data_IF_616715492597
#
_entry.id   IF_616715492597
#
_cell.length_a   1.000
_cell.length_b   1.000
_cell.length_c   1.000
_cell.angle_alpha   90.00
_cell.angle_beta   90.00
_cell.angle_gamma   90.00
#
_symmetry.space_group_name_H-M   'P 1'
#
loop_
_entity.id
_entity.type
_entity.pdbx_description
1 polymer ?
#
# COMPACT_ATOMS: atom_id res chain seq x y z
N UNK A 1 12.04 18.03 -13.15
CA UNK A 1 11.01 17.21 -11.97
C UNK A 1 11.38 15.67 -12.12
N UNK A 2 11.77 14.87 -11.06
CA UNK A 2 11.68 13.59 -10.91
C UNK A 2 10.74 12.59 -10.39
N UNK A 3 9.33 13.34 -10.44
CA UNK A 3 8.25 12.73 -9.53
C UNK A 3 8.26 11.25 -9.73
N UNK A 4 8.25 10.80 -11.11
CA UNK A 4 8.11 9.34 -10.86
C UNK A 4 8.96 8.48 -9.83
N UNK A 5 10.50 9.32 -9.89
CA UNK A 5 11.21 8.14 -9.26
C UNK A 5 11.31 8.58 -7.45
N UNK A 6 10.68 9.93 -7.08
CA UNK A 6 10.09 10.28 -5.61
C UNK A 6 9.08 9.39 -5.31
N UNK A 7 8.33 9.00 -6.41
CA UNK A 7 7.14 8.61 -6.01
C UNK A 7 7.39 6.90 -5.79
N UNK A 8 8.28 6.18 -6.78
CA UNK A 8 8.60 4.80 -6.48
C UNK A 8 9.53 4.86 -5.42
N UNK A 9 10.34 5.56 -4.82
CA UNK A 9 11.13 5.80 -3.85
C UNK A 9 10.41 6.09 -2.32
N UNK A 10 8.75 6.24 -2.55
CA UNK A 10 8.30 6.75 -2.19
C UNK A 10 7.38 5.78 -0.83
N UNK A 11 7.26 4.83 -1.88
CA UNK A 11 6.07 3.60 -2.01
C UNK A 11 7.12 2.42 -1.44
N UNK A 12 8.36 2.79 -1.93
CA UNK A 12 9.08 1.58 -1.15
C UNK A 12 9.75 1.55 0.53
N UNK A 13 10.07 3.08 0.45
CA UNK A 13 10.65 3.76 2.12
C UNK A 13 8.96 3.12 3.20
N UNK A 14 8.16 3.71 2.61
CA UNK A 14 6.34 3.57 2.90
C UNK A 14 6.40 2.13 3.34
N UNK A 15 6.71 0.99 2.61
CA UNK A 15 6.03 -0.49 2.90
C UNK A 15 7.09 -0.82 3.56
N UNK A 16 8.35 -0.74 3.50
CA UNK A 16 9.48 -1.10 3.99
C UNK A 16 9.29 -0.99 5.55
N UNK A 17 9.34 0.21 6.28
CA UNK A 17 8.71 0.56 7.25
C UNK A 17 7.16 -0.20 7.82
N UNK A 18 6.04 0.04 6.79
CA UNK A 18 4.97 -0.51 7.57
C UNK A 18 5.31 -2.44 7.59
N UNK A 19 6.38 -2.75 7.04
CA UNK A 19 6.78 -4.16 6.96
C UNK A 19 7.61 -4.68 8.28
N UNK A 20 8.12 -3.52 8.53
CA UNK A 20 9.33 -3.92 10.01
C UNK A 20 8.36 -3.44 11.06
N UNK A 21 7.14 -2.95 11.35
CA UNK A 21 5.81 -3.30 12.49
C UNK A 21 5.33 -4.20 12.65
N UNK A 22 5.70 -5.04 11.42
CA UNK A 22 5.02 -6.62 11.31
C UNK A 22 5.94 -7.40 11.92
N UNK A 23 5.47 -8.72 12.57
CA UNK A 23 5.94 -9.77 12.76
C UNK A 23 6.10 -10.58 11.22
N UNK A 24 7.36 -11.25 10.77
CA UNK A 24 6.79 -13.03 9.47
C UNK A 24 6.18 -13.46 10.32
N UNK A 25 5.23 -13.67 9.48
CA UNK A 25 4.51 -14.56 9.57
C UNK A 25 5.16 -16.05 9.25
N UNK A 26 4.68 -17.15 9.82
CA UNK A 26 5.23 -18.54 9.15
C UNK A 26 4.38 -18.99 8.09
N UNK A 27 5.15 -19.26 7.09
CA UNK A 27 4.44 -20.10 6.01
C UNK A 27 4.55 -21.50 6.01
N UNK A 28 3.42 -22.26 5.50
CA UNK A 28 3.21 -23.68 5.32
C UNK A 28 3.48 -23.97 4.06
N UNK A 29 3.58 -25.54 4.47
CA UNK A 29 4.39 -26.31 2.62
C UNK A 29 3.50 -25.43 1.34
N UNK A 30 3.95 -25.27 0.42
CA UNK A 30 3.58 -24.93 -1.22
C UNK A 30 4.97 -24.09 -1.58
N UNK A 31 4.16 -23.29 -2.58
CA UNK A 31 4.83 -22.72 -4.04
C UNK A 31 6.00 -21.59 -3.00
N UNK A 32 7.41 -21.18 -3.97
CA UNK A 32 8.49 -20.71 -3.48
C UNK A 32 7.35 -19.23 -3.20
N UNK A 33 7.73 -18.89 -1.80
CA UNK A 33 7.27 -17.58 -1.57
C UNK A 33 7.42 -16.12 -1.64
N UNK A 34 6.80 -15.62 -3.06
CA UNK A 34 7.50 -14.42 -3.12
C UNK A 34 6.68 -13.06 -1.63
N UNK A 35 7.31 -12.49 -1.04
CA UNK A 35 7.23 -11.46 0.03
C UNK A 35 5.87 -10.63 -0.61
N UNK A 36 5.43 -10.38 0.59
CA UNK A 36 3.64 -9.62 0.45
C UNK A 36 4.23 -8.26 0.64
N UNK A 37 5.28 -7.44 1.07
CA UNK A 37 5.94 -6.07 0.89
C UNK A 37 6.18 -6.09 -0.35
N UNK A 38 6.90 -7.05 -1.26
CA UNK A 38 7.05 -6.95 -2.47
C UNK A 38 5.90 -6.59 -3.67
N UNK A 39 5.10 -7.63 -3.21
CA UNK A 39 3.74 -7.31 -4.21
C UNK A 39 2.80 -6.35 -4.08
N UNK A 40 2.88 -5.36 -2.54
CA UNK A 40 2.64 -4.40 -2.03
C UNK A 40 3.18 -2.75 -2.78
N UNK A 41 4.29 -3.37 -2.92
CA UNK A 41 4.97 -2.14 -3.83
C UNK A 41 4.61 -1.52 -5.11
N UNK A 42 4.71 -3.43 -5.71
CA UNK A 42 3.93 -3.60 -6.99
C UNK A 42 2.42 -3.00 -7.14
N UNK A 43 1.74 -3.60 -6.36
CA UNK A 43 0.54 -2.64 -6.21
C UNK A 43 -0.23 -1.48 -6.32
N UNK A 44 1.12 -0.79 -5.23
CA UNK A 44 1.05 0.49 -5.15
C UNK A 44 1.36 1.28 -6.22
N UNK A 45 2.53 0.79 -6.81
CA UNK A 45 2.92 1.29 -8.21
C UNK A 45 1.82 1.25 -9.52
N UNK A 46 1.42 -0.17 -9.44
CA UNK A 46 -0.11 -0.47 -10.28
C UNK A 46 -0.55 0.77 -10.14
N UNK A 47 -1.52 1.22 -8.87
CA UNK A 47 -2.24 2.34 -8.57
C UNK A 47 -1.75 3.33 -9.41
N UNK A 48 -0.41 3.95 -8.87
CA UNK A 48 0.20 5.07 -9.43
C UNK A 48 -0.09 5.33 -10.84
N UNK A 49 0.53 4.03 -11.49
CA UNK A 49 0.23 4.11 -13.15
C UNK A 49 -0.90 3.89 -13.66
N UNK A 50 -2.24 3.59 -13.30
CA UNK A 50 -3.09 3.25 -13.69
C UNK A 50 -3.17 1.96 -14.17
N UNK A 51 -2.10 1.00 -14.35
CA UNK A 51 -2.06 0.12 -15.12
C UNK A 51 -2.91 -1.45 -15.07
N UNK A 52 -3.15 -2.40 -15.89
CA UNK A 52 -3.30 -3.81 -16.07
C UNK A 52 -2.03 -4.56 -15.32
N UNK A 53 -2.52 -5.94 -14.40
CA UNK A 53 -1.85 -6.58 -13.88
C UNK A 53 -0.87 -7.11 -14.74
N UNK A 54 -0.96 -7.21 -16.21
CA UNK A 54 0.05 -7.95 -16.85
C UNK A 54 1.30 -6.70 -17.60
N UNK A 55 0.87 -5.53 -17.48
CA UNK A 55 1.70 -4.29 -17.87
C UNK A 55 2.48 -4.07 -16.36
N UNK A 56 1.94 -4.03 -15.19
CA UNK A 56 2.38 -4.16 -14.16
C UNK A 56 3.49 -5.24 -14.12
N UNK A 57 3.49 -6.22 -14.59
CA UNK A 57 4.62 -7.19 -14.82
C UNK A 57 5.97 -6.83 -15.70
N UNK A 58 5.55 -5.75 -16.34
CA UNK A 58 6.81 -5.44 -17.84
C UNK A 58 7.15 -4.21 -16.45
N UNK A 59 6.53 -3.23 -16.12
CA UNK A 59 6.86 -2.41 -14.63
C UNK A 59 7.71 -3.06 -13.45
N UNK A 60 7.65 -3.79 -13.53
CA UNK A 60 8.24 -4.82 -12.05
C UNK A 60 9.71 -4.75 -12.87
N UNK A 61 9.86 -5.16 -13.78
CA UNK A 61 11.16 -5.43 -14.51
C UNK A 61 11.86 -4.19 -14.94
N UNK A 62 11.17 -3.08 -15.00
CA UNK A 62 11.73 -1.39 -15.43
C UNK A 62 12.75 -1.14 -14.19
N UNK A 63 11.32 -1.33 -13.16
CA UNK A 63 11.43 -0.34 -11.70
C UNK A 63 11.89 -1.12 -10.29
N UNK A 64 11.84 -2.43 -10.82
CA UNK A 64 11.97 -3.70 -9.34
C UNK A 64 13.25 -2.71 -8.53
N UNK A 65 14.41 -2.47 -9.35
CA UNK A 65 15.54 -2.09 -8.52
C UNK A 65 15.36 -0.66 -8.00
N UNK A 66 14.43 0.21 -7.68
CA UNK A 66 13.88 1.04 -7.25
C UNK A 66 12.99 1.17 -5.95
N UNK A 67 12.35 0.28 -6.53
CA UNK A 67 11.27 -0.46 -5.13
C UNK A 67 11.94 -1.07 -4.47
N UNK A 68 13.29 -1.52 -4.61
CA UNK A 68 14.00 -2.64 -3.89
C UNK A 68 13.39 -3.80 -3.76
N UNK A 69 13.36 -4.42 -4.97
CA UNK A 69 12.33 -5.91 -4.93
C UNK A 69 13.43 -6.44 -5.76
N UNK A 70 13.97 -7.53 -4.91
CA UNK A 70 14.87 -8.21 -5.33
C UNK A 70 14.95 -9.99 -6.37
N UNK A 71 13.34 -10.07 -6.76
CA UNK A 71 12.95 -11.07 -7.43
C UNK A 71 11.92 -10.37 -8.13
N UNK A 72 11.80 -11.34 -9.71
CA UNK A 72 10.63 -11.39 -10.37
C UNK A 72 9.63 -11.92 -10.10
N UNK A 73 8.11 -11.70 -10.39
CA UNK A 73 7.24 -12.55 -10.09
C UNK A 73 6.44 -12.85 -11.49
N UNK A 74 5.19 -13.27 -11.52
CA UNK A 74 4.39 -12.97 -13.14
C UNK A 74 3.09 -12.25 -12.31
N UNK A 75 2.43 -11.77 -13.32
CA UNK A 75 1.33 -11.19 -13.62
C UNK A 75 0.30 -11.90 -12.17
N UNK A 76 -0.02 -12.94 -12.32
CA UNK A 76 -0.45 -13.82 -11.61
C UNK A 76 0.04 -14.10 -10.24
N UNK A 77 0.99 -13.39 -9.75
CA UNK A 77 1.50 -13.15 -8.29
C UNK A 77 0.39 -11.65 -7.94
N UNK A 78 1.01 -10.96 -8.86
CA UNK A 78 0.09 -9.56 -8.58
C UNK A 78 -1.24 -9.55 -8.15
N UNK A 79 -2.10 -10.48 -9.23
CA UNK A 79 -3.37 -10.62 -9.20
C UNK A 79 -3.67 -11.45 -7.53
N UNK A 80 -2.75 -12.41 -7.10
CA UNK A 80 -3.04 -12.89 -5.95
C UNK A 80 -2.59 -11.78 -4.97
N UNK A 81 -2.24 -10.91 -4.70
CA UNK A 81 -2.34 -9.39 -4.33
C UNK A 81 -3.51 -8.89 -3.59
N UNK A 82 -4.89 -9.42 -4.19
CA UNK A 82 -5.56 -8.66 -3.78
C UNK A 82 -6.51 -9.71 -2.81
N UNK A 83 -5.72 -10.81 -3.11
CA UNK A 83 -6.20 -11.72 -1.44
C UNK A 83 -5.99 -10.66 -0.34
N UNK A 84 -6.84 -10.58 0.79
CA UNK A 84 -6.73 -9.76 1.68
C UNK A 84 -5.90 -10.35 2.75
N UNK A 85 -5.59 -11.89 2.43
CA UNK A 85 -4.78 -12.83 3.84
C UNK A 85 -3.26 -12.00 3.57
N UNK A 86 -2.99 -11.90 2.55
CA UNK A 86 -1.76 -11.52 1.80
C UNK A 86 -1.79 -10.04 2.07
N UNK A 87 -1.98 -9.48 1.63
CA UNK A 87 -1.78 -8.06 1.43
C UNK A 87 -2.55 -6.76 2.08
N UNK A 88 -3.65 -7.03 3.06
CA UNK A 88 -4.14 -6.09 3.82
C UNK A 88 -3.74 -5.24 4.92
N UNK A 89 -3.19 -6.69 5.56
CA UNK A 89 -2.23 -5.80 6.62
C UNK A 89 -1.32 -4.60 6.41
N UNK A 90 -0.49 -5.33 5.59
CA UNK A 90 0.64 -3.99 4.87
C UNK A 90 -0.15 -3.10 4.46
N UNK A 91 -1.24 -3.14 3.29
CA UNK A 91 -2.09 -1.63 2.76
C UNK A 91 -2.16 -1.24 3.80
N UNK A 92 -3.10 -1.58 5.05
CA UNK A 92 -3.90 -0.56 6.13
C UNK A 92 -2.82 -0.08 7.07
N UNK A 93 -1.51 -0.98 6.86
CA UNK A 93 -0.63 0.20 7.76
C UNK A 93 0.19 1.18 7.11
N UNK A 94 0.92 0.89 5.15
CA UNK A 94 0.86 1.80 4.87
C UNK A 94 0.28 2.99 4.76
N UNK A 95 -1.09 2.85 4.73
CA UNK A 95 -2.02 4.19 4.88
C UNK A 95 -2.20 4.41 6.18
N UNK A 96 -2.14 3.84 7.34
CA UNK A 96 -1.84 4.67 8.38
C UNK A 96 -0.34 5.24 8.82
N UNK A 97 0.39 5.00 8.31
CA UNK A 97 1.68 6.10 7.86
C UNK A 97 1.56 7.15 7.29
N UNK A 98 0.82 6.73 6.07
CA UNK A 98 0.44 8.31 5.40
C UNK A 98 -0.32 9.26 6.13
N UNK A 99 -1.39 8.63 6.59
CA UNK A 99 -1.97 9.61 6.84
C UNK A 99 -1.53 9.99 8.56
N UNK A 100 -0.63 9.63 9.39
CA UNK A 100 0.20 9.98 10.44
C UNK A 100 0.96 11.04 10.23
N UNK A 101 1.79 10.91 8.72
CA UNK A 101 2.23 11.96 8.38
C UNK A 101 1.79 13.41 7.42
N UNK A 102 0.80 12.86 6.72
CA UNK A 102 0.18 14.31 6.52
C UNK A 102 -0.86 14.64 7.48
N UNK A 103 -1.28 13.78 8.41
CA UNK A 103 -2.38 14.80 9.16
C UNK A 103 -1.83 16.23 9.52
N UNK A 104 -1.18 16.62 9.89
CA UNK A 104 -0.31 17.94 10.54
C UNK A 104 -0.64 18.92 10.17
N UNK A 105 -0.76 18.87 8.85
CA UNK A 105 -1.43 20.25 8.19
C UNK A 105 -2.99 19.80 7.39
N UNK A 106 -3.70 18.99 7.08
CA UNK A 106 -5.05 18.62 6.13
C UNK A 106 -5.92 19.26 7.43
N UNK A 107 -6.70 19.97 7.48
CA UNK A 107 -8.02 20.37 8.18
C UNK A 107 -9.03 20.31 7.60
N UNK A 108 -9.21 20.17 5.99
CA UNK A 108 -10.45 20.09 5.27
C UNK A 108 -10.24 18.98 4.04
N UNK A 109 -11.02 18.12 3.65
CA UNK A 109 -11.54 17.29 3.07
C UNK A 109 -11.88 17.76 1.81
N UNK A 110 -11.85 18.06 0.35
CA UNK A 110 -12.39 18.27 -0.66
C UNK A 110 -13.19 17.28 -1.71
N UNK A 111 -14.36 17.35 -1.50
CA UNK A 111 -14.75 16.48 -2.64
C UNK A 111 -14.24 16.79 -3.84
N UNK A 112 -14.00 15.87 -5.03
CA UNK A 112 -13.63 15.90 -5.71
C UNK A 112 -15.03 16.41 -6.42
N UNK A 113 -14.49 17.46 -7.78
CA UNK A 113 -15.97 17.95 -8.54
C UNK A 113 -16.70 16.83 -9.10
N UNK A 114 -16.16 15.47 -9.29
CA UNK A 114 -16.79 14.52 -10.30
C UNK A 114 -17.97 13.42 -9.45
N UNK A 115 -18.28 13.80 -8.17
CA UNK A 115 -19.23 12.81 -8.04
C UNK A 115 -19.27 11.62 -8.02
N UNK A 116 -17.92 10.91 -8.42
CA UNK A 116 -18.20 9.60 -8.43
C UNK A 116 -17.06 9.27 -7.16
N UNK A 117 -17.67 8.85 -6.36
CA UNK A 117 -17.01 7.77 -4.80
C UNK A 117 -15.99 6.53 -5.58
N UNK A 118 -14.67 7.42 -6.08
CA UNK A 118 -13.46 6.30 -6.32
C UNK A 118 -13.68 5.53 -5.63
N UNK A 119 -13.88 4.07 -5.69
CA UNK A 119 -14.22 3.17 -4.39
C UNK A 119 -12.90 3.13 -3.17
N UNK A 120 -11.79 3.87 -4.06
CA UNK A 120 -10.43 4.08 -2.79
C UNK A 120 -10.83 5.30 -1.63
N UNK A 121 -11.46 6.19 -1.91
CA UNK A 121 -12.16 7.15 -1.18
C UNK A 121 -12.78 6.65 0.28
N UNK A 122 -14.23 5.76 -0.41
CA UNK A 122 -14.55 5.45 0.57
C UNK A 122 -14.40 4.25 1.27
N UNK A 123 -13.08 3.68 0.91
CA UNK A 123 -12.22 2.74 1.44
C UNK A 123 -11.45 3.27 2.23
N UNK A 124 -10.93 4.76 2.39
CA UNK A 124 -10.04 5.23 3.06
C UNK A 124 -11.25 5.93 4.38
N UNK A 125 -11.91 6.86 3.50
CA UNK A 125 -13.14 7.84 4.68
C UNK A 125 -13.19 6.40 6.00
N UNK A 126 -13.61 5.55 5.51
CA UNK A 126 -14.05 4.06 6.50
C UNK A 126 -13.26 4.14 7.37
N UNK A 127 -11.98 3.74 6.66
CA UNK A 127 -10.66 3.38 7.63
C UNK A 127 -10.59 4.51 8.74
N UNK A 128 -9.99 5.46 7.72
CA UNK A 128 -9.65 6.85 8.66
C UNK A 128 -10.97 7.12 9.67
N UNK A 129 -12.24 6.86 9.63
CA UNK A 129 -13.23 7.18 11.00
C UNK A 129 -12.58 6.31 12.12
N UNK A 130 -12.52 4.85 11.69
CA UNK A 130 -12.32 3.54 12.53
C UNK A 130 -11.01 4.06 13.21
N UNK A 131 -9.60 4.42 12.61
CA UNK A 131 -8.50 5.01 12.76
C UNK A 131 -8.66 5.95 14.14
N UNK A 132 -9.37 6.92 14.26
CA UNK A 132 -9.71 8.32 15.03
C UNK A 132 -10.20 7.73 16.07
N UNK A 133 -11.78 6.72 15.77
CA UNK A 133 -12.40 6.34 17.04
C UNK A 133 -11.61 5.83 18.60
N UNK A 134 -10.49 5.02 17.54
CA UNK A 134 -9.75 3.87 18.19
C UNK A 134 -8.34 4.68 19.12
N UNK A 135 -8.26 5.75 18.49
CA UNK A 135 -7.38 6.78 18.95
C UNK A 135 -7.77 7.90 20.05
N UNK A 136 -9.11 8.06 20.02
CA UNK A 136 -9.89 8.47 21.15
C UNK A 136 -10.12 7.35 22.41
N UNK A 137 -10.31 6.11 22.16
CA UNK A 137 -10.43 5.38 22.92
C UNK A 137 -9.39 4.78 23.59
N UNK A 138 -8.37 5.06 23.13
CA UNK A 138 -6.67 4.50 23.47
C UNK A 138 -6.26 5.79 24.56
N UNK A 139 -7.21 7.19 24.23
CA UNK A 139 -6.27 8.20 24.86
C UNK A 139 -7.28 8.58 26.29
N UNK A 140 -8.47 7.99 26.27
CA UNK A 140 -9.62 8.13 27.52
C UNK A 140 -9.47 6.99 28.54
N UNK A 141 -8.41 5.63 28.13
CA UNK A 141 -8.43 4.84 28.68
C UNK A 141 -6.45 5.38 29.93
N UNK A 142 -5.93 6.23 29.57
CA UNK A 142 -4.84 6.88 30.08
C UNK A 142 -4.58 7.74 31.13
#
# INVERSE_FOLDING_TARGET
MNEIADVLETIRDVVNIASSCMPEEKRGAGRPPVPAPDIVKVMLMQAYFGIPNRVAQGFLRLFGEKLGISSEFSYKTIERGYDPERSKKILDEVLRIMNDSGNSLEKIFSTDGTGDPNTMKVNYESKRSQQRIEKEKNKDMK
#
